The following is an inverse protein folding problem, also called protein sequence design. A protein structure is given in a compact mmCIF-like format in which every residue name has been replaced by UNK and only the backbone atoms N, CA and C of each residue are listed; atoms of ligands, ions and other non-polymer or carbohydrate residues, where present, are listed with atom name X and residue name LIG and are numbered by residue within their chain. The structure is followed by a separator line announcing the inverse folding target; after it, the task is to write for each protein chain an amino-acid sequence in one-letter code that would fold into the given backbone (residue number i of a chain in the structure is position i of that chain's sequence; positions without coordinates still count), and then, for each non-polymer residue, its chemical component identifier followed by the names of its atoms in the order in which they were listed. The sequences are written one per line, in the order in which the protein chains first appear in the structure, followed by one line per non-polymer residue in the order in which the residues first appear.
data_IF_985945453209
#
_entry.id   IF_985945453209
#
_cell.length_a   1.000
_cell.length_b   1.000
_cell.length_c   1.000
_cell.angle_alpha   90.00
_cell.angle_beta   90.00
_cell.angle_gamma   90.00
#
_symmetry.space_group_name_H-M   'P 1'
#
loop_
_entity.id
_entity.type
_entity.pdbx_description
1 polymer ?
#
# COMPACT_ATOMS: atom_id res chain seq x y z
N UNK A 1 -3.84 19.14 10.38
CA UNK A 1 -4.90 19.06 9.83
C UNK A 1 -3.82 17.66 8.63
N UNK A 2 -3.97 16.46 8.68
CA UNK A 2 -3.59 15.80 7.85
C UNK A 2 -4.02 15.58 6.30
N UNK A 3 -3.35 16.14 5.74
CA UNK A 3 -3.41 16.39 4.27
C UNK A 3 -4.34 14.79 3.80
N UNK A 4 -5.42 15.22 3.17
CA UNK A 4 -6.26 13.98 2.54
C UNK A 4 -5.72 13.35 1.41
N UNK A 5 -5.21 12.42 1.12
CA UNK A 5 -4.84 11.94 0.09
C UNK A 5 -5.83 11.40 -0.78
N UNK A 6 -5.62 12.36 -1.71
CA UNK A 6 -6.73 12.30 -2.97
C UNK A 6 -6.02 10.90 -3.77
N UNK A 7 -6.90 10.12 -3.97
CA UNK A 7 -7.09 9.06 -4.75
C UNK A 7 -6.67 9.02 -6.42
N UNK A 8 -5.72 8.46 -6.52
CA UNK A 8 -5.49 8.93 -7.76
C UNK A 8 -6.37 7.85 -9.19
N UNK A 9 -6.01 8.16 -10.26
CA UNK A 9 -6.61 7.38 -10.99
C UNK A 9 -6.44 5.76 -10.77
N UNK A 10 -4.97 5.48 -10.74
CA UNK A 10 -4.30 4.63 -10.93
C UNK A 10 -4.51 3.86 -9.22
N UNK A 11 -4.98 4.57 -8.30
CA UNK A 11 -5.04 3.62 -7.40
C UNK A 11 -6.79 3.56 -6.93
N UNK A 12 -7.10 3.60 -7.51
CA UNK A 12 -9.04 3.22 -8.01
C UNK A 12 -8.79 2.20 -8.77
N UNK A 13 -7.99 2.13 -10.19
CA UNK A 13 -7.50 0.91 -11.17
C UNK A 13 -7.20 -0.24 -10.27
N UNK A 14 -5.57 0.20 -9.22
CA UNK A 14 -5.38 -1.15 -7.97
C UNK A 14 -6.29 -1.44 -7.48
N UNK A 15 -7.21 -0.78 -7.25
CA UNK A 15 -8.25 -1.25 -5.98
C UNK A 15 -9.27 -2.31 -6.77
N UNK A 16 -9.47 -2.05 -7.77
CA UNK A 16 -10.76 -2.65 -8.59
C UNK A 16 -9.91 -3.88 -9.27
N UNK A 17 -9.09 -3.93 -9.89
CA UNK A 17 -8.10 -5.07 -10.24
C UNK A 17 -8.06 -6.19 -8.84
N UNK A 18 -7.57 -5.71 -7.51
CA UNK A 18 -7.37 -6.51 -6.69
C UNK A 18 -8.89 -7.08 -6.50
N UNK A 19 -9.86 -6.45 -6.08
CA UNK A 19 -11.30 -6.73 -6.08
C UNK A 19 -12.15 -7.83 -6.60
N UNK A 20 -11.54 -7.49 -8.27
CA UNK A 20 -11.48 -8.65 -9.51
C UNK A 20 -10.73 -9.79 -9.35
N UNK A 21 -10.03 -9.95 -8.73
CA UNK A 21 -9.08 -10.99 -8.23
C UNK A 21 -9.59 -11.79 -7.32
N UNK A 22 -10.15 -10.94 -6.30
CA UNK A 22 -10.58 -12.04 -5.07
C UNK A 22 -12.09 -12.91 -5.61
N UNK A 23 -12.24 -11.83 -6.64
CA UNK A 23 -14.05 -12.15 -7.14
C UNK A 23 -13.53 -13.69 -7.61
N UNK A 24 -12.65 -13.38 -8.82
CA UNK A 24 -12.69 -14.72 -10.00
C UNK A 24 -11.55 -15.75 -8.84
N UNK A 25 -10.85 -15.96 -7.93
CA UNK A 25 -10.24 -16.53 -7.18
C UNK A 25 -11.63 -17.41 -6.30
N UNK A 26 -12.89 -16.91 -6.01
CA UNK A 26 -13.99 -16.73 -4.97
C UNK A 26 -14.97 -17.68 -6.09
N UNK A 27 -15.17 -17.85 -7.04
CA UNK A 27 -15.75 -18.32 -7.79
C UNK A 27 -15.27 -19.59 -7.97
N UNK A 28 -13.95 -19.83 -8.33
CA UNK A 28 -13.55 -21.33 -7.72
C UNK A 28 -14.26 -22.22 -6.90
N UNK A 29 -14.70 -23.37 -7.04
CA UNK A 29 -15.29 -24.00 -5.78
C UNK A 29 -14.62 -24.56 -4.94
N UNK A 30 -14.64 -24.49 -4.11
CA UNK A 30 -14.08 -24.74 -2.78
C UNK A 30 -13.95 -26.43 -2.70
N UNK A 31 -12.19 -26.98 -2.33
CA UNK A 31 -12.12 -28.66 -2.40
C UNK A 31 -12.52 -28.82 -1.43
N UNK A 32 -12.86 -28.64 -0.76
CA UNK A 32 -13.72 -29.00 0.82
C UNK A 32 -13.94 -28.14 1.87
N UNK A 33 -15.17 -28.34 2.67
CA UNK A 33 -15.49 -27.66 3.71
C UNK A 33 -15.23 -28.33 4.84
N UNK A 34 -14.82 -27.50 6.12
CA UNK A 34 -14.90 -28.14 7.40
C UNK A 34 -16.06 -27.74 8.18
N UNK A 35 -17.32 -28.48 8.62
CA UNK A 35 -17.98 -27.66 9.19
C UNK A 35 -19.03 -26.71 7.72
N UNK A 36 -19.28 -25.70 8.47
CA UNK A 36 -19.55 -24.55 7.65
C UNK A 36 -18.72 -23.59 7.27
N UNK A 37 -17.89 -24.08 6.98
CA UNK A 37 -16.30 -22.79 6.53
C UNK A 37 -15.75 -23.58 5.37
N UNK A 38 -15.98 -23.30 4.09
CA UNK A 38 -15.49 -23.30 2.88
C UNK A 38 -13.91 -23.58 3.02
N UNK A 39 -13.00 -24.22 2.72
CA UNK A 39 -11.43 -23.79 1.61
C UNK A 39 -11.74 -22.97 0.34
N UNK A 40 -11.24 -21.57 0.85
CA UNK A 40 -11.04 -21.23 -0.54
C UNK A 40 -9.72 -20.65 -0.41
N UNK A 41 -9.24 -20.72 -1.92
CA UNK A 41 -8.42 -20.51 -2.49
C UNK A 41 -8.37 -18.41 -2.55
N UNK A 42 -9.36 -18.13 -2.65
CA UNK A 42 -9.50 -16.87 -2.47
C UNK A 42 -8.80 -15.66 -1.33
N UNK A 43 -8.71 -16.88 -0.51
CA UNK A 43 -7.66 -16.37 1.17
C UNK A 43 -6.96 -15.58 0.06
N UNK A 44 -5.69 -16.20 -0.59
CA UNK A 44 -4.42 -15.65 -1.07
C UNK A 44 -4.74 -14.47 -1.55
N UNK A 45 -5.84 -14.00 -2.49
CA UNK A 45 -5.79 -12.59 -2.91
C UNK A 45 -6.26 -12.12 -1.95
N UNK A 46 -7.23 -11.86 -0.73
CA UNK A 46 -7.56 -11.23 0.68
C UNK A 46 -6.07 -10.94 0.69
N UNK A 47 -5.42 -11.52 1.46
CA UNK A 47 -4.27 -11.39 1.76
C UNK A 47 -3.02 -10.72 1.16
N UNK A 48 -3.23 -10.78 -0.52
CA UNK A 48 -2.05 -10.27 -1.44
C UNK A 48 -2.57 -8.81 -1.09
N UNK A 49 -3.87 -8.52 -1.78
CA UNK A 49 -4.69 -7.13 -1.39
C UNK A 49 -3.49 -5.98 -0.31
N UNK A 50 -3.67 -5.92 0.85
CA UNK A 50 -3.07 -5.37 1.53
C UNK A 50 -1.25 -5.76 2.15
N UNK A 51 -1.20 -6.47 1.48
CA UNK A 51 0.57 -7.04 1.62
C UNK A 51 1.11 -6.59 -0.01
N UNK A 52 0.32 -5.99 -1.02
CA UNK A 52 1.32 -5.15 -2.08
C UNK A 52 0.79 -3.69 -2.02
N UNK A 53 -1.06 -3.64 -1.98
CA UNK A 53 -1.12 -1.85 -1.58
C UNK A 53 -0.73 -1.07 -0.82
N UNK A 54 -1.20 -1.94 0.81
CA UNK A 54 -0.51 -1.17 1.74
C UNK A 54 -2.61 -0.85 2.61
N UNK A 55 -2.21 -0.13 3.81
CA UNK A 55 -3.65 -0.09 4.46
C UNK A 55 -4.71 0.47 3.68
N UNK A 56 -4.55 1.44 3.24
CA UNK A 56 -6.03 2.27 2.41
C UNK A 56 -6.60 1.18 1.49
N UNK A 57 -5.59 1.33 0.04
CA UNK A 57 -6.09 0.80 -1.06
C UNK A 57 -5.93 -0.63 -0.78
N UNK A 58 -5.57 -1.77 -0.02
CA UNK A 58 -5.66 -3.20 0.47
C UNK A 58 -6.92 -3.16 1.01
N UNK A 59 -7.66 -2.12 1.93
CA UNK A 59 -8.37 -3.26 2.67
C UNK A 59 -9.72 -1.74 1.72
N UNK A 60 -9.74 -0.86 0.97
CA UNK A 60 -10.59 -0.57 0.02
C UNK A 60 -11.00 -1.76 -1.17
N UNK A 61 -10.06 -2.69 -1.45
CA UNK A 61 -10.09 -3.49 -2.61
C UNK A 61 -10.67 -4.68 -1.76
N UNK A 62 -10.77 -5.40 -0.76
CA UNK A 62 -11.48 -6.14 0.35
C UNK A 62 -12.90 -5.50 0.20
N UNK A 63 -13.05 -4.13 0.70
CA UNK A 63 -14.13 -3.64 1.35
C UNK A 63 -14.70 -3.32 -0.68
N UNK A 64 -14.34 -3.08 -1.92
CA UNK A 64 -14.93 -3.31 -3.34
C UNK A 64 -15.49 -4.39 -3.16
N UNK A 65 -14.81 -5.79 -2.89
CA UNK A 65 -14.98 -6.97 -3.06
C UNK A 65 -16.77 -7.35 -2.50
N UNK A 66 -16.39 -7.29 -0.77
CA UNK A 66 -17.85 -7.24 -0.40
C UNK A 66 -18.83 -6.63 -0.48
N UNK A 67 -18.67 -5.23 -0.84
CA UNK A 67 -19.54 -4.27 -1.72
C UNK A 67 -20.38 -4.92 -3.11
N UNK A 68 -19.32 -5.50 -3.70
CA UNK A 68 -19.97 -5.88 -5.30
C UNK A 68 -20.62 -7.15 -5.11
N UNK A 69 -20.73 -7.95 -3.98
CA UNK A 69 -21.24 -9.19 -3.72
C UNK A 69 -22.00 -8.81 -2.62
N UNK A 70 -22.47 -8.02 -2.05
CA UNK A 70 -23.26 -7.46 -1.27
C UNK A 70 -24.79 -7.00 -2.36
N UNK A 71 -24.10 -6.34 -3.38
CA UNK A 71 -25.39 -5.71 -4.35
C UNK A 71 -25.71 -6.53 -5.38
N UNK A 72 -25.06 -8.39 -5.30
CA UNK A 72 -25.91 -9.15 -5.95
C UNK A 72 -24.99 -9.54 -6.47
N UNK A 73 -23.89 -9.24 -7.06
CA UNK A 73 -23.29 -10.03 -7.85
C UNK A 73 -22.61 -11.41 -7.02
N UNK A 74 -22.87 -12.67 -8.19
CA UNK A 74 -22.24 -14.59 -7.35
C UNK A 74 -20.99 -14.07 -7.40
N UNK A 75 -19.96 -13.19 -6.63
CA UNK A 75 -19.01 -13.49 -6.49
C UNK A 75 -17.99 -13.78 -5.22
N UNK A 76 -19.14 -14.63 -4.21
CA UNK A 76 -18.67 -14.82 -2.46
C UNK A 76 -17.97 -16.21 -2.92
N UNK A 77 -18.10 -17.26 -1.88
CA UNK A 77 -17.64 -18.94 -2.26
C UNK A 77 -18.74 -19.13 -2.32
N UNK A 78 -18.75 -20.44 -3.62
CA UNK A 78 -19.78 -20.86 -3.54
C UNK A 78 -20.63 -20.08 -4.58
N UNK A 79 -20.34 -19.31 -5.29
CA UNK A 79 -20.88 -18.37 -6.52
C UNK A 79 -22.33 -17.74 -5.60
N UNK A 80 -22.31 -17.70 -4.52
CA UNK A 80 -23.16 -16.71 -3.05
C UNK A 80 -23.09 -15.71 -3.63
N UNK A 81 -24.56 -15.19 -3.22
CA UNK A 81 -24.30 -13.36 -3.25
C UNK A 81 -25.63 -12.54 -2.41
N UNK A 82 -25.43 -10.96 -2.51
CA UNK A 82 -26.34 -10.54 -1.38
C UNK A 82 -26.19 -10.59 -0.21
N UNK A 83 -26.83 -9.57 0.65
CA UNK A 83 -26.61 -9.04 2.17
C UNK A 83 -26.73 -10.61 2.86
N UNK A 84 -27.58 -11.33 2.65
CA UNK A 84 -27.86 -12.56 3.28
C UNK A 84 -26.64 -13.23 3.41
N UNK A 85 -25.54 -13.25 2.69
CA UNK A 85 -24.24 -13.98 3.01
C UNK A 85 -23.90 -13.23 4.11
N UNK A 86 -23.85 -11.37 4.02
CA UNK A 86 -23.13 -11.10 5.34
C UNK A 86 -23.86 -11.05 6.46
N UNK A 87 -24.41 -11.95 6.83
CA UNK A 87 -24.91 -12.40 7.93
C UNK A 87 -25.34 -13.69 8.21
N UNK A 88 -24.70 -14.70 7.06
CA UNK A 88 -24.58 -16.01 7.13
C UNK A 88 -23.37 -16.44 8.36
N UNK A 89 -22.95 -17.68 8.11
CA UNK A 89 -22.13 -18.56 8.67
C UNK A 89 -20.86 -17.73 8.46
N UNK A 90 -20.93 -17.51 6.84
CA UNK A 90 -19.36 -17.18 6.70
C UNK A 90 -19.36 -15.42 6.38
N UNK A 91 -20.43 -15.21 7.34
CA UNK A 91 -20.01 -13.12 7.22
C UNK A 91 -19.66 -13.21 7.95
N UNK A 92 -19.11 -13.36 9.08
CA UNK A 92 -17.95 -12.55 10.10
C UNK A 92 -16.86 -13.10 8.77
N UNK A 93 -16.36 -13.97 8.20
CA UNK A 93 -14.72 -13.93 7.77
C UNK A 93 -15.44 -12.54 6.78
N UNK A 94 -15.91 -12.36 5.87
CA UNK A 94 -16.38 -11.50 4.95
C UNK A 94 -15.69 -10.24 5.48
N UNK A 95 -16.56 -9.85 6.75
CA UNK A 95 -16.40 -8.36 7.50
C UNK A 95 -14.68 -8.49 8.01
N UNK A 96 -14.32 -9.68 8.04
CA UNK A 96 -12.83 -9.55 8.61
C UNK A 96 -11.89 -9.22 7.67
N UNK A 97 -12.26 -9.60 6.27
CA UNK A 97 -11.62 -9.82 5.16
C UNK A 97 -11.36 -7.95 5.28
N UNK A 98 -12.37 -7.23 5.00
CA UNK A 98 -12.34 -5.85 5.38
C UNK A 98 -11.41 -5.33 6.20
N UNK A 99 -12.01 -5.73 7.59
CA UNK A 99 -11.16 -4.85 9.14
C UNK A 99 -9.51 -5.67 8.34
N UNK A 100 -9.24 -7.08 8.16
CA UNK A 100 -8.29 -7.15 7.67
C UNK A 100 -7.21 -6.98 7.38
N UNK A 101 -7.32 -6.62 5.84
CA UNK A 101 -7.06 -5.64 4.98
C UNK A 101 -6.74 -4.39 5.15
N UNK A 102 -7.77 -3.21 6.15
CA UNK A 102 -7.24 -2.49 6.22
C UNK A 102 -6.13 -2.02 7.87
N UNK A 103 -6.23 -3.16 8.85
CA UNK A 103 -5.51 -3.11 9.67
C UNK A 103 -3.99 -3.60 9.37
N UNK A 104 -3.97 -4.92 8.51
CA UNK A 104 -2.45 -5.48 8.38
C UNK A 104 -2.05 -4.63 7.07
N UNK A 105 -2.51 -3.81 6.27
CA UNK A 105 -2.17 -3.08 5.63
C UNK A 105 -2.00 -1.52 6.06
N UNK A 106 -2.51 -1.24 7.39
CA UNK A 106 -1.65 -0.22 7.61
C UNK A 106 -0.30 -0.22 8.26
N UNK A 107 -0.29 -1.86 8.65
CA UNK A 107 0.94 -2.01 9.55
C UNK A 107 2.19 -2.63 8.34
N UNK A 108 1.99 -3.01 6.99
CA UNK A 108 2.36 -3.08 5.77
C UNK A 108 2.88 -1.79 5.99
N UNK A 109 2.09 -1.26 5.21
CA UNK A 109 2.80 0.30 5.15
C UNK A 109 3.93 1.06 6.09
N UNK A 110 3.56 1.01 7.44
CA UNK A 110 4.20 1.61 8.63
C UNK A 110 5.44 0.62 8.47
N UNK A 111 5.53 -0.73 8.23
CA UNK A 111 6.78 -1.37 8.02
C UNK A 111 7.77 -1.21 7.05
N UNK A 112 7.12 -1.12 6.02
CA UNK A 112 7.59 -1.08 4.52
C UNK A 112 8.24 0.46 4.69
N UNK A 113 7.43 1.48 5.09
CA UNK A 113 8.27 2.59 4.83
C UNK A 113 9.81 2.86 5.87
N UNK A 114 9.79 2.03 6.76
CA UNK A 114 11.28 1.86 7.74
C UNK A 114 12.43 1.13 6.59
N UNK A 115 12.00 1.06 5.40
CA UNK A 115 13.00 0.51 4.09
C UNK A 115 13.81 -1.02 4.73
N UNK A 116 13.06 -1.81 5.14
CA UNK A 116 13.79 -2.94 5.29
C UNK A 116 14.59 -3.43 4.31
N UNK A 117 16.15 -4.19 4.84
CA UNK A 117 16.67 -4.91 4.12
C UNK A 117 16.23 -5.64 3.40
N UNK A 118 16.87 -5.99 2.29
CA UNK A 118 15.42 -6.69 0.65
C UNK A 118 15.62 -8.01 1.43
N UNK A 119 16.72 -8.47 2.01
CA UNK A 119 16.68 -10.30 2.95
C UNK A 119 15.96 -10.29 3.90
N UNK A 120 15.18 -9.63 4.63
CA UNK A 120 14.06 -9.40 5.39
C UNK A 120 12.24 -8.83 4.85
N UNK A 121 12.50 -8.76 3.71
CA UNK A 121 10.89 -8.23 2.92
C UNK A 121 10.22 -9.36 3.39
N UNK A 122 10.82 -10.98 3.03
CA UNK A 122 9.93 -11.77 3.13
C UNK A 122 9.01 -11.89 4.62
N UNK A 123 10.32 -12.24 5.84
CA UNK A 123 9.51 -12.17 6.91
C UNK A 123 8.73 -10.92 7.07
N UNK A 124 9.02 -9.56 6.82
CA UNK A 124 8.08 -8.52 7.66
C UNK A 124 6.93 -9.27 7.15
N UNK A 125 6.63 -9.11 5.79
CA UNK A 125 5.10 -9.49 4.28
C UNK A 125 4.65 -10.57 5.54
N UNK A 126 5.24 -11.44 5.80
CA UNK A 126 4.73 -12.84 6.42
C UNK A 126 4.13 -12.43 8.04
N UNK A 127 4.69 -11.75 8.78
CA UNK A 127 4.34 -10.82 9.57
C UNK A 127 3.16 -10.50 9.71
N UNK A 128 3.15 -9.80 9.08
CA UNK A 128 1.67 -8.63 8.43
C UNK A 128 0.45 -10.22 7.92
N UNK A 129 0.97 -10.80 7.43
CA UNK A 129 -0.12 -12.07 6.60
C UNK A 129 -0.72 -12.66 7.77
N UNK A 130 0.07 -13.05 9.00
CA UNK A 130 -0.48 -13.10 10.18
C UNK A 130 -0.81 -12.57 10.48
N UNK A 131 -0.99 -11.11 10.64
CA UNK A 131 -2.07 -10.03 11.53
C UNK A 131 -3.20 -9.77 10.56
N UNK A 132 -2.69 -10.21 9.49
CA UNK A 132 -4.18 -9.98 8.68
C UNK A 132 -5.28 -11.47 8.62
N UNK A 133 -4.86 -12.66 8.69
CA UNK A 133 -5.51 -13.80 9.24
C UNK A 133 -6.24 -14.18 10.63
N UNK A 134 -5.39 -13.70 11.40
CA UNK A 134 -5.85 -13.63 13.35
C UNK A 134 -7.01 -12.29 13.38
N UNK A 135 -7.06 -11.38 12.32
CA UNK A 135 -8.38 -10.34 12.28
C UNK A 135 -9.49 -10.96 11.52
N UNK A 136 -8.56 -11.40 10.78
CA UNK A 136 -10.01 -12.79 9.58
C UNK A 136 -10.92 -13.54 10.43
N UNK A 137 -9.90 -14.10 11.11
CA UNK A 137 -10.08 -15.51 11.94
C UNK A 137 -11.00 -14.93 13.18
N UNK A 138 -10.41 -14.17 13.89
CA UNK A 138 -11.35 -13.59 15.24
C UNK A 138 -12.83 -12.90 14.83
N UNK A 139 -13.03 -12.29 13.00
CA UNK A 139 -14.30 -11.88 12.72
C UNK A 139 -14.75 -12.95 12.56
N UNK A 140 -14.23 -14.09 11.66
CA UNK A 140 -15.12 -15.14 11.53
C UNK A 140 -15.83 -15.96 12.38
N UNK A 141 -14.81 -16.18 13.54
CA UNK A 141 -15.21 -17.06 14.95
C UNK A 141 -16.58 -16.19 15.59
N UNK A 142 -16.32 -14.89 15.78
CA UNK A 142 -17.31 -13.91 16.27
C UNK A 142 -18.58 -13.92 15.37
N UNK A 143 -18.22 -14.48 13.54
CA UNK A 143 -19.77 -14.60 13.25
C UNK A 143 -20.20 -15.78 13.36
N UNK A 144 -19.91 -16.92 13.40
CA UNK A 144 -19.95 -18.12 13.79
C UNK A 144 -20.93 -17.67 14.90
N UNK A 145 -20.40 -17.84 15.66
CA UNK A 145 -21.07 -17.35 17.23
C UNK A 145 -22.70 -16.75 17.28
N UNK A 146 -22.08 -15.50 16.37
CA UNK A 146 -23.25 -14.70 16.54
C UNK A 146 -24.37 -14.98 15.21
N UNK A 147 -24.00 -15.07 14.36
CA UNK A 147 -24.86 -15.40 13.00
C UNK A 147 -24.90 -16.89 12.71
N UNK A 148 -24.46 -18.11 13.25
CA UNK A 148 -24.80 -19.31 12.70
C UNK A 148 -25.02 -19.58 14.29
N UNK A 149 -24.99 -19.35 15.14
CA UNK A 149 -25.64 -19.72 16.64
C UNK A 149 -24.70 -20.73 17.35
N UNK A 150 -23.66 -20.70 16.35
CA UNK A 150 -22.74 -22.10 16.96
C UNK A 150 -21.60 -21.71 18.60
N UNK A 151 -22.05 -22.90 19.36
CA UNK A 151 -20.94 -22.99 20.55
C UNK A 151 -19.37 -21.98 20.32
N UNK A 152 -18.95 -21.28 20.73
CA UNK A 152 -17.91 -20.89 20.76
C UNK A 152 -16.75 -21.76 20.47
N UNK A 153 -16.45 -22.86 21.71
CA UNK A 153 -15.75 -24.09 21.57
C UNK A 153 -15.16 -24.81 19.79
N UNK A 154 -16.76 -24.89 19.56
CA UNK A 154 -17.34 -25.58 18.40
C UNK A 154 -16.77 -24.80 16.86
N UNK A 155 -16.98 -23.30 17.45
CA UNK A 155 -16.21 -22.27 16.54
C UNK A 155 -14.73 -22.43 16.31
N UNK A 156 -14.11 -21.94 17.34
CA UNK A 156 -12.99 -22.66 17.39
C UNK A 156 -11.98 -23.90 16.50
N UNK A 157 -12.65 -25.11 16.77
CA UNK A 157 -12.49 -25.95 16.29
C UNK A 157 -12.57 -26.18 15.09
N UNK A 158 -13.64 -25.96 14.85
CA UNK A 158 -13.92 -25.74 12.76
C UNK A 158 -12.92 -25.02 12.61
N UNK A 159 -12.45 -23.69 13.35
CA UNK A 159 -10.83 -23.06 12.66
C UNK A 159 -9.76 -23.42 12.73
N UNK A 160 -9.30 -23.99 13.15
CA UNK A 160 -8.52 -24.49 13.68
C UNK A 160 -7.40 -25.42 12.23
N UNK A 161 -7.97 -26.15 12.12
CA UNK A 161 -7.14 -27.15 10.79
C UNK A 161 -7.52 -26.24 9.57
N UNK A 162 -8.03 -25.20 9.33
CA UNK A 162 -8.20 -24.50 8.28
C UNK A 162 -7.21 -23.09 8.59
N UNK A 163 -7.14 -22.62 9.51
CA UNK A 163 -5.73 -22.18 9.95
C UNK A 163 -4.75 -22.04 9.58
N UNK A 164 -4.00 -23.69 9.70
CA UNK A 164 -2.81 -24.51 9.51
C UNK A 164 -2.51 -24.06 7.95
N UNK A 165 -3.49 -24.49 7.19
CA UNK A 165 -3.60 -24.13 5.75
C UNK A 165 -3.45 -23.42 5.30
N UNK A 166 -4.36 -22.02 6.02
CA UNK A 166 -4.25 -20.83 5.39
C UNK A 166 -2.61 -19.92 5.97
N UNK A 167 -2.04 -20.46 7.06
CA UNK A 167 -0.43 -19.93 7.11
C UNK A 167 0.29 -20.57 5.71
N UNK A 168 -0.06 -21.51 5.26
CA UNK A 168 0.63 -22.01 4.02
C UNK A 168 0.32 -21.61 2.37
N UNK A 169 -0.57 -20.57 2.80
CA UNK A 169 -1.13 -19.83 1.72
C UNK A 169 -0.70 -18.33 2.13
N UNK A 170 -0.36 -18.15 3.07
CA UNK A 170 -0.15 -16.71 3.64
C UNK A 170 1.24 -17.26 2.96
N UNK A 171 2.01 -18.00 3.14
CA UNK A 171 3.51 -18.27 2.10
C UNK A 171 3.38 -17.44 0.88
N UNK A 172 2.53 -18.30 -0.30
CA UNK A 172 1.83 -18.37 -0.97
C UNK A 172 1.81 -16.86 -1.30
N UNK A 173 1.03 -16.05 -1.13
CA UNK A 173 0.64 -14.88 -0.71
C UNK A 173 2.19 -13.88 -0.81
N UNK A 174 2.88 -14.22 0.09
CA UNK A 174 4.18 -13.53 0.53
C UNK A 174 5.16 -13.35 -0.89
N UNK A 175 5.54 -14.77 -0.98
CA UNK A 175 6.39 -15.09 -2.06
C UNK A 175 5.40 -14.32 -3.65
N UNK A 176 4.18 -14.21 -3.99
CA UNK A 176 3.68 -13.31 -4.75
C UNK A 176 4.20 -11.86 -4.67
N UNK A 177 3.83 -11.37 -3.41
CA UNK A 177 3.60 -9.75 -2.96
C UNK A 177 5.40 -9.72 -3.02
N UNK A 178 5.85 -10.22 -2.65
CA UNK A 178 7.76 -9.91 -2.95
C UNK A 178 8.76 -9.95 -4.30
N UNK A 179 7.66 -10.68 -5.09
CA UNK A 179 7.72 -10.92 -6.81
C UNK A 179 7.38 -9.79 -7.43
N UNK A 180 5.95 -9.16 -6.83
CA UNK A 180 5.50 -7.76 -6.88
C UNK A 180 6.09 -6.39 -6.76
N UNK A 181 6.28 -6.55 -5.72
CA UNK A 181 7.07 -5.24 -5.02
C UNK A 181 8.76 -5.17 -5.37
N UNK A 182 9.09 -6.26 -5.40
CA UNK A 182 10.49 -6.29 -6.59
C UNK A 182 10.39 -5.84 -7.99
N UNK A 183 9.85 -6.32 -8.51
CA UNK A 183 9.48 -6.01 -10.28
C UNK A 183 8.81 -4.53 -9.82
N UNK A 184 8.28 -4.01 -9.03
CA UNK A 184 7.19 -2.55 -9.11
C UNK A 184 7.78 -1.99 -7.96
N UNK A 185 8.83 -1.69 -7.43
CA UNK A 185 9.48 -0.62 -6.63
C UNK A 185 8.33 0.78 -6.15
N UNK A 186 7.66 1.23 -7.15
CA UNK A 186 6.96 1.89 -7.24
C UNK A 186 6.02 1.88 -6.21
N UNK A 187 5.41 0.88 -6.01
CA UNK A 187 4.32 0.20 -5.16
C UNK A 187 4.62 0.41 -3.23
N UNK A 188 5.73 0.27 -3.58
CA UNK A 188 6.21 0.80 -1.94
C UNK A 188 5.82 1.63 -1.10
N UNK A 189 5.79 2.17 -0.14
CA UNK A 189 5.13 3.28 0.53
C UNK A 189 6.78 4.11 0.17
N UNK A 190 6.68 5.58 0.02
CA UNK A 190 7.22 6.71 0.16
C UNK A 190 8.25 6.63 2.02
N UNK A 191 9.41 6.69 1.88
CA UNK A 191 10.23 6.55 3.37
C UNK A 191 9.77 8.05 3.62
N UNK A 192 9.35 7.56 5.32
CA UNK A 192 9.60 8.66 6.18
C UNK A 192 10.52 9.25 6.40
N UNK A 193 10.60 10.67 5.48
CA UNK A 193 11.67 10.96 5.82
C UNK A 193 12.02 12.07 7.06
N UNK A 194 13.07 12.35 7.87
CA UNK A 194 13.31 13.05 9.71
C UNK A 194 12.62 14.00 9.35
N UNK A 195 12.12 14.57 8.33
CA UNK A 195 11.62 15.78 8.23
C UNK A 195 9.65 15.78 8.30
N UNK A 196 9.18 14.68 8.38
CA UNK A 196 8.04 14.49 8.49
C UNK A 196 7.57 14.24 10.08
N UNK A 197 8.48 14.71 11.05
CA UNK A 197 8.47 14.71 12.33
C UNK A 197 7.63 15.81 13.16
N UNK A 198 6.35 16.17 13.29
CA UNK A 198 5.85 17.74 13.37
C UNK A 198 6.45 18.24 14.29
N UNK A 199 7.07 19.28 13.97
CA UNK A 199 7.93 20.20 15.13
C UNK A 199 6.80 20.74 16.06
N UNK A 200 6.80 19.90 17.28
CA UNK A 200 5.79 20.14 18.07
C UNK A 200 6.38 19.65 19.39
N UNK A 201 7.81 19.23 19.46
CA UNK A 201 8.36 19.82 21.69
C UNK A 201 9.87 19.70 20.78
N UNK A 202 10.11 21.00 20.50
CA UNK A 202 11.45 21.46 20.80
C UNK A 202 11.03 22.49 21.64
N UNK A 203 11.33 22.61 22.80
CA UNK A 203 11.47 23.34 23.82
C UNK A 203 12.58 24.59 23.30
N UNK A 204 12.16 25.14 22.71
CA UNK A 204 13.27 26.55 22.30
C UNK A 204 13.90 27.34 23.38
N UNK A 205 14.89 26.91 23.85
CA UNK A 205 15.48 27.82 24.95
C UNK A 205 15.55 29.16 24.94
N UNK A 206 15.21 29.88 25.39
CA UNK A 206 14.62 31.41 25.76
C UNK A 206 15.86 32.17 25.79
N UNK A 207 16.58 32.62 24.50
CA UNK A 207 17.08 33.19 24.38
C UNK A 207 16.88 34.71 24.57
N UNK A 208 16.74 34.87 25.34
CA UNK A 208 16.29 36.62 25.55
C UNK A 208 16.83 36.43 26.78
N UNK A 209 18.01 37.35 26.84
CA UNK A 209 19.19 37.41 27.79
C UNK A 209 20.82 37.79 27.22
N UNK A 210 20.68 38.30 26.32
CA UNK A 210 21.97 39.49 25.63
C UNK A 210 22.17 40.24 25.08
N UNK A 211 21.25 41.34 25.19
CA UNK A 211 21.60 42.23 24.33
C UNK A 211 21.54 43.40 24.74
N UNK A 212 22.48 43.64 26.28
CA UNK A 212 22.64 45.11 26.27
C UNK A 212 24.16 44.86 27.56
N UNK A 213 24.41 45.22 26.66
CA UNK A 213 26.37 45.89 26.61
C UNK A 213 27.47 45.63 25.18
N UNK A 214 27.03 46.90 24.28
CA UNK A 214 28.47 47.85 24.07
C UNK A 214 27.93 48.62 22.72
N UNK A 215 27.49 49.62 23.71
CA UNK A 215 27.95 50.84 22.59
C UNK A 215 29.09 51.77 23.80
N UNK A 216 29.55 51.60 23.18
CA UNK A 216 31.11 52.85 23.53
C UNK A 216 32.17 52.23 22.91
N UNK A 217 32.18 53.50 21.92
CA UNK A 217 33.88 54.02 22.09
C UNK A 217 34.23 53.63 20.18
N UNK A 218 34.42 54.45 19.96
CA UNK A 218 35.11 55.69 18.86
C UNK A 218 35.39 55.82 17.95
N UNK A 219 35.27 56.97 17.16
CA UNK A 219 35.58 57.57 16.16
C UNK A 219 36.66 56.93 15.59
N UNK A 220 37.09 57.40 14.15
CA UNK A 220 38.89 57.91 13.88
C UNK A 220 38.60 57.17 12.10
N UNK A 221 38.58 58.18 10.96
CA UNK A 221 39.50 58.26 10.15
C UNK A 221 39.29 58.42 8.89
N UNK A 222 38.77 58.42 7.80
CA UNK A 222 39.42 59.21 6.62
C UNK A 222 39.77 57.74 5.60
N UNK A 223 39.15 57.79 4.74
CA UNK A 223 38.95 58.34 3.25
C UNK A 223 39.92 57.78 2.16
N UNK A 224 40.48 57.42 0.98
CA UNK A 224 40.20 56.98 -0.05
C UNK A 224 40.85 56.35 -0.75
N UNK A 225 41.02 55.52 -1.47
CA UNK A 225 41.86 55.55 -3.05
C UNK A 225 41.11 54.52 -3.81
N UNK A 226 40.72 54.55 -4.94
CA UNK A 226 41.27 54.32 -6.11
C UNK A 226 40.57 53.04 -7.35
N UNK A 227 39.66 53.83 -8.21
CA UNK A 227 39.57 53.06 -9.41
C UNK A 227 40.50 51.96 -9.86
N UNK A 228 40.65 51.10 -10.70
CA UNK A 228 41.34 50.80 -12.19
C UNK A 228 40.15 49.83 -12.68
N UNK A 229 39.73 50.56 -13.95
CA UNK A 229 39.25 49.89 -14.95
C UNK A 229 40.20 49.53 -16.29
N UNK A 230 39.82 48.04 -16.70
CA UNK A 230 40.53 47.76 -17.94
C UNK A 230 39.44 46.90 -18.45
N UNK A 231 38.96 46.86 -18.95
CA UNK A 231 37.90 46.90 -20.89
C UNK A 231 39.15 46.01 -21.32
N UNK A 232 38.85 45.29 -22.28
CA UNK A 232 39.18 44.62 -23.94
C UNK A 232 38.12 43.40 -24.00
N UNK A 233 37.25 43.64 -24.87
CA UNK A 233 36.93 43.67 -26.42
C UNK A 233 37.50 42.08 -27.35
N UNK A 234 37.13 41.70 -27.75
CA UNK A 234 36.82 41.14 -28.71
C UNK A 234 36.75 39.62 -29.19
N UNK A 235 35.80 38.78 -29.62
CA UNK A 235 35.00 38.84 -30.89
C UNK A 235 34.37 37.51 -31.46
N UNK A 236 33.71 37.71 -31.96
CA UNK A 236 32.80 36.92 -33.09
C UNK A 236 32.97 37.03 -34.19
N UNK A 237 33.01 36.10 -35.12
CA UNK A 237 31.92 35.04 -35.83
C UNK A 237 32.18 33.90 -36.38
N UNK A 238 30.78 33.29 -36.97
CA UNK A 238 30.78 32.69 -38.58
C UNK A 238 31.37 30.84 -38.33
N UNK A 239 30.23 30.23 -38.32
CA UNK A 239 29.24 29.80 -39.36
C UNK A 239 28.71 28.74 -39.64
N UNK A 240 27.33 28.54 -40.18
CA UNK A 240 26.69 27.65 -40.65
C UNK A 240 27.19 27.49 -42.37
N UNK A 241 27.40 26.39 -42.61
CA UNK A 241 25.76 26.25 -43.01
C UNK A 241 25.65 24.56 -43.72
N UNK A 242 24.61 23.82 -43.70
CA UNK A 242 23.46 23.37 -44.93
C UNK A 242 24.12 22.02 -45.43
N UNK A 243 23.33 21.04 -45.54
CA UNK A 243 23.10 20.03 -46.94
C UNK A 243 22.73 18.97 -46.22
N UNK A 244 21.39 18.82 -46.41
CA UNK A 244 20.72 17.97 -47.43
C UNK A 244 20.92 16.90 -48.16
N UNK A 245 19.58 16.03 -48.16
CA UNK A 245 19.47 14.98 -49.64
C UNK A 245 19.35 13.23 -48.75
N UNK A 246 18.26 13.30 -48.30
CA UNK A 246 16.77 12.49 -49.51
C UNK A 246 17.16 10.73 -50.08
N UNK A 247 16.42 10.59 -49.92
CA UNK A 247 16.13 9.13 -50.55
C UNK A 247 15.13 8.16 -50.01
N UNK A 248 14.08 7.84 -50.57
CA UNK A 248 13.51 6.91 -50.91
C UNK A 248 13.27 5.39 -49.63
N UNK A 249 11.66 4.96 -49.67
CA UNK A 249 10.78 4.80 -50.30
C UNK A 249 11.27 3.07 -50.81
N UNK A 250 10.52 2.08 -50.19
CA UNK A 250 9.64 1.00 -50.89
C UNK A 250 9.10 0.35 -50.12
N UNK A 251 7.27 0.07 -49.70
CA UNK A 251 6.64 -0.93 -49.42
C UNK A 251 6.67 -1.80 -51.59
N UNK A 252 6.18 -3.18 -50.86
CA UNK A 252 5.26 -3.54 -50.30
C UNK A 252 4.95 -5.04 -50.18
N UNK A 253 4.07 -5.41 -50.03
CA UNK A 253 3.00 -6.85 -49.84
C UNK A 253 3.55 -8.19 -49.91
N UNK A 254 2.84 -8.78 -49.14
CA UNK A 254 2.15 -10.05 -48.95
C UNK A 254 3.00 -11.56 -48.23
N UNK A 255 2.09 -11.98 -47.58
CA UNK A 255 1.40 -13.23 -48.02
C UNK A 255 1.01 -13.75 -46.61
#
# INVERSE_FOLDING_TARGET
VAASRRFQATDLALIAVFAALIAVLAIIPPLFAIGAVPFAIQMIAVMLAPLVLGGVRGGSANALYLIVGALGLPVFAGQSSGPGVLFGPTGGYIWGFVLGGFVSGAVATQMLSRRPRKAMLPVHLYLVAIVDLLVIYLCGVLGLVGFAKMGFGAALAANGPLLLIDLIKALIAVAIAVAVLTAFPRLLPAARTANDVPAGTTTQPNASTSQARDSSDSAGTAAPRHAIQTDTTGGRPGEDPSATVAGTATEPMTK
#
